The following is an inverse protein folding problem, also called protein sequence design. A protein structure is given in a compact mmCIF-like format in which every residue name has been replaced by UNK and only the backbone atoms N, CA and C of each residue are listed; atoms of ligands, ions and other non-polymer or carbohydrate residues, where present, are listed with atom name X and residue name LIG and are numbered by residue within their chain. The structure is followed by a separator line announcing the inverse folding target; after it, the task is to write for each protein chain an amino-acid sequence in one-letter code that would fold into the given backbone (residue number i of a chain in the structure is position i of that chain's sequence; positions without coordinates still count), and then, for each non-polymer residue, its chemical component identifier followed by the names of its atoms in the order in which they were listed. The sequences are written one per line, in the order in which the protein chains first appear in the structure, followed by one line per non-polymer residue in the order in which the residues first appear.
data_IF_470408180902
#
_entry.id   IF_470408180902
#
_cell.length_a   1.000
_cell.length_b   1.000
_cell.length_c   1.000
_cell.angle_alpha   90.00
_cell.angle_beta   90.00
_cell.angle_gamma   90.00
#
_symmetry.space_group_name_H-M   'P 1'
#
loop_
_entity.id
_entity.type
_entity.pdbx_description
1 polymer ?
#
# COMPACT_ATOMS: atom_id res chain seq x y z
N UNK A 1 -7.27 5.51 17.53
CA UNK A 1 -6.21 6.28 16.50
C UNK A 1 -5.25 4.64 17.10
N UNK A 2 -5.63 3.60 18.63
CA UNK A 2 -4.56 2.08 18.61
C UNK A 2 -4.71 1.22 17.54
N UNK A 3 -6.00 1.39 16.66
CA UNK A 3 -6.19 0.65 15.72
C UNK A 3 -5.22 0.66 14.29
N UNK A 4 -5.03 2.33 14.06
CA UNK A 4 -4.75 2.73 12.97
C UNK A 4 -2.72 2.37 13.31
N UNK A 5 -2.74 2.63 14.50
CA UNK A 5 -1.05 2.25 14.91
C UNK A 5 -0.83 0.57 14.23
N UNK A 6 -1.22 0.28 15.17
CA UNK A 6 -1.06 -1.15 14.70
C UNK A 6 -1.44 -1.87 12.92
N UNK A 7 -2.30 -0.86 12.43
CA UNK A 7 -1.53 -1.25 10.83
C UNK A 7 -0.52 -0.62 10.33
N UNK A 8 -0.20 0.20 10.65
CA UNK A 8 0.81 0.93 10.48
C UNK A 8 2.55 0.21 10.59
N UNK A 9 2.64 -0.30 12.01
CA UNK A 9 3.57 -0.93 12.34
C UNK A 9 3.87 -2.37 11.45
N UNK A 10 2.34 -3.00 11.27
CA UNK A 10 2.53 -4.69 10.84
C UNK A 10 3.07 -3.96 9.27
N UNK A 11 2.43 -3.06 8.58
CA UNK A 11 2.87 -2.86 6.93
C UNK A 11 4.69 -2.20 7.25
N UNK A 12 5.27 -1.47 7.95
CA UNK A 12 6.80 -1.54 8.36
C UNK A 12 7.58 -2.61 7.99
N UNK A 13 6.66 -3.98 8.59
CA UNK A 13 7.55 -5.09 9.27
C UNK A 13 7.70 -5.70 8.32
N UNK A 14 6.30 -6.13 7.26
CA UNK A 14 6.08 -6.42 6.06
C UNK A 14 7.31 -5.79 5.25
N UNK A 15 7.45 -4.42 4.48
CA UNK A 15 7.97 -3.36 4.06
C UNK A 15 9.76 -4.36 4.46
N UNK A 16 9.78 -4.04 5.54
CA UNK A 16 11.51 -4.28 6.16
C UNK A 16 11.89 -6.04 5.90
N UNK A 17 11.22 -7.38 6.07
CA UNK A 17 11.09 -8.15 5.64
C UNK A 17 11.01 -7.80 4.04
N UNK A 18 10.55 -7.94 3.14
CA UNK A 18 10.66 -8.02 1.60
C UNK A 18 11.67 -6.98 1.46
N UNK A 19 12.47 -5.67 2.30
CA UNK A 19 13.44 -5.08 1.63
C UNK A 19 14.63 -6.42 2.01
N UNK A 20 14.65 -6.75 3.15
CA UNK A 20 16.01 -8.04 3.67
C UNK A 20 16.20 -8.94 3.01
N UNK A 21 15.20 -9.30 1.67
CA UNK A 21 14.78 -10.73 1.47
C UNK A 21 15.30 -9.82 -0.14
N UNK A 22 15.77 -8.85 -0.18
CA UNK A 22 15.67 -8.27 -1.88
C UNK A 22 15.09 -7.95 -2.39
N UNK A 23 13.99 -7.72 -2.27
CA UNK A 23 12.44 -7.86 -3.04
C UNK A 23 12.70 -6.58 -3.62
N UNK A 24 12.95 -5.91 -4.84
CA UNK A 24 13.01 -4.47 -5.02
C UNK A 24 11.83 -3.78 -4.90
N UNK A 25 11.91 -2.25 -4.80
CA UNK A 25 10.53 -1.63 -4.61
C UNK A 25 9.93 -1.82 -5.76
N UNK A 26 10.19 -1.93 -7.03
CA UNK A 26 9.15 -2.15 -8.13
C UNK A 26 8.02 -3.06 -7.96
N UNK A 27 8.13 -4.42 -7.15
CA UNK A 27 7.71 -5.19 -7.20
C UNK A 27 6.31 -4.96 -6.19
N UNK A 28 6.53 -4.11 -5.26
CA UNK A 28 5.73 -3.94 -4.53
C UNK A 28 4.47 -3.24 -5.70
N UNK A 29 5.05 -1.81 -6.09
CA UNK A 29 4.00 -0.88 -6.64
C UNK A 29 3.34 -2.00 -7.67
N UNK A 30 4.12 -2.86 -8.38
CA UNK A 30 3.20 -4.20 -8.80
C UNK A 30 1.80 -4.50 -8.59
N UNK A 31 2.44 -5.00 -7.07
CA UNK A 31 1.39 -5.67 -6.32
C UNK A 31 0.49 -4.71 -5.96
N UNK A 32 0.74 -4.09 -5.58
CA UNK A 32 -0.63 -3.00 -4.91
C UNK A 32 -1.55 -2.28 -6.11
N UNK A 33 -0.65 -1.85 -7.29
CA UNK A 33 -1.58 -2.32 -8.78
C UNK A 33 -2.79 -3.23 -8.61
N UNK A 34 -2.16 -4.57 -8.57
CA UNK A 34 -2.94 -5.52 -8.81
C UNK A 34 -4.05 -5.70 -7.82
N UNK A 35 -3.47 -5.55 -6.24
CA UNK A 35 -4.59 -4.70 -5.41
C UNK A 35 -5.56 -4.20 -5.77
N UNK A 36 -5.37 -3.41 -5.85
CA UNK A 36 -6.44 -1.68 -6.63
C UNK A 36 -7.31 -2.00 -7.53
N UNK A 37 -6.71 -2.73 -8.87
CA UNK A 37 -7.62 -3.63 -9.64
C UNK A 37 -8.44 -4.55 -9.18
N UNK A 38 -8.00 -5.64 -8.22
CA UNK A 38 -9.30 -6.39 -8.00
C UNK A 38 -10.27 -5.69 -6.60
N UNK A 39 -9.88 -4.93 -6.59
CA UNK A 39 -10.97 -3.92 -5.50
C UNK A 39 -11.95 -3.15 -6.39
N UNK A 40 -11.44 -2.42 -7.43
CA UNK A 40 -12.35 -1.97 -8.79
C UNK A 40 -13.24 -2.82 -9.36
N UNK A 41 -12.64 -3.82 -9.41
CA UNK A 41 -13.39 -4.99 -9.85
C UNK A 41 -14.48 -5.46 -9.07
N UNK A 42 -14.31 -5.16 -7.48
CA UNK A 42 -15.02 -5.70 -6.35
C UNK A 42 -16.61 -4.94 -6.70
N UNK A 43 -15.86 -3.52 -6.32
CA UNK A 43 -16.94 -2.34 -6.46
C UNK A 43 -17.47 -2.50 -7.42
N UNK A 44 -17.29 -2.49 -9.11
CA UNK A 44 -17.94 -2.42 -10.06
C UNK A 44 -19.44 -3.89 -9.97
N UNK A 45 -19.07 -4.33 -9.37
CA UNK A 45 -19.39 -5.93 -8.86
C UNK A 45 -20.82 -5.18 -7.65
N UNK A 46 -20.91 -4.44 -7.07
CA UNK A 46 -21.42 -4.15 -6.00
C UNK A 46 -23.04 -3.52 -6.64
N UNK A 47 -24.01 -3.49 -6.26
CA UNK A 47 -25.35 -2.57 -5.99
C UNK A 47 -25.38 -0.94 -6.47
N UNK A 48 -24.41 -0.47 -5.48
CA UNK A 48 -24.51 0.75 -5.51
C UNK A 48 -24.51 1.95 -6.54
N UNK A 49 -25.25 2.98 -6.84
CA UNK A 49 -25.05 4.03 -7.77
C UNK A 49 -23.76 4.10 -8.62
N UNK A 50 -23.29 5.14 -9.77
CA UNK A 50 -22.55 5.23 -10.16
C UNK A 50 -21.50 6.38 -8.78
N UNK A 51 -22.35 6.77 -8.92
CA UNK A 51 -21.93 8.22 -7.74
C UNK A 51 -21.01 7.65 -6.53
N UNK A 52 -21.90 6.75 -5.74
CA UNK A 52 -21.28 5.91 -5.15
C UNK A 52 -20.26 5.15 -4.99
N UNK A 53 -20.24 4.59 -6.29
CA UNK A 53 -19.02 3.85 -6.69
C UNK A 53 -18.32 4.22 -6.99
N UNK A 54 -17.91 5.39 -7.47
CA UNK A 54 -17.10 6.48 -7.15
C UNK A 54 -16.21 6.87 -6.13
N UNK A 55 -17.53 7.40 -5.48
CA UNK A 55 -16.70 7.59 -4.03
C UNK A 55 -16.15 6.52 -3.36
N UNK A 56 -16.32 5.26 -3.40
CA UNK A 56 -15.78 3.94 -2.78
C UNK A 56 -14.51 3.81 -3.69
N UNK A 57 -14.33 4.02 -4.51
CA UNK A 57 -12.89 4.27 -5.40
C UNK A 57 -12.38 5.19 -5.29
N UNK A 58 -12.42 5.93 -4.99
CA UNK A 58 -12.00 7.32 -4.69
C UNK A 58 -11.23 6.95 -2.85
N UNK A 59 -12.13 6.51 -2.15
CA UNK A 59 -11.54 6.23 -0.71
C UNK A 59 -10.64 5.24 -0.27
N UNK A 60 -10.66 4.08 -1.73
CA UNK A 60 -9.75 2.89 -1.94
C UNK A 60 -8.54 3.88 -2.26
N UNK A 61 -8.99 4.56 -3.43
CA UNK A 61 -7.25 5.07 -4.20
C UNK A 61 -6.70 5.77 -3.00
N UNK A 62 -7.51 6.50 -1.67
CA UNK A 62 -6.61 7.06 -0.94
C UNK A 62 -5.59 6.38 -0.29
N UNK A 63 -6.57 5.36 0.20
CA UNK A 63 -5.88 3.95 1.60
C UNK A 63 -4.94 3.91 1.14
N UNK A 64 -4.79 3.26 -0.56
CA UNK A 64 -3.50 2.16 -1.30
C UNK A 64 -2.16 2.84 -1.39
N UNK A 65 -2.92 4.31 -1.52
CA UNK A 65 -1.73 5.66 -1.92
C UNK A 65 -0.87 5.80 -0.54
N UNK A 66 -1.70 5.63 0.35
CA UNK A 66 -1.20 5.98 1.95
C UNK A 66 -0.19 5.15 2.20
N UNK A 67 -0.50 3.49 1.85
CA UNK A 67 0.60 2.48 2.15
C UNK A 67 1.45 2.20 1.32
N UNK A 68 1.66 2.23 0.17
CA UNK A 68 2.17 2.55 -0.50
C UNK A 68 3.41 3.87 -0.19
N UNK A 69 3.05 4.26 -0.08
CA UNK A 69 3.83 5.56 0.63
C UNK A 69 4.72 5.37 1.85
N UNK A 70 3.97 5.00 2.77
CA UNK A 70 4.72 4.43 3.89
C UNK A 70 6.01 3.43 3.71
N UNK A 71 5.52 2.23 2.96
CA UNK A 71 6.34 1.44 2.34
C UNK A 71 7.57 2.01 1.31
N UNK A 72 7.61 2.79 0.36
CA UNK A 72 8.65 3.67 -0.14
C UNK A 72 9.41 4.15 1.07
N UNK A 73 9.02 5.09 1.57
CA UNK A 73 9.80 6.03 2.53
C UNK A 73 10.37 4.73 3.58
N UNK A 74 10.40 3.65 3.81
CA UNK A 74 10.64 2.59 4.98
C UNK A 74 11.87 2.29 3.95
N UNK A 75 11.18 1.70 2.87
CA UNK A 75 12.78 1.32 1.52
C UNK A 75 13.78 2.65 1.20
N UNK A 76 13.46 4.13 1.29
CA UNK A 76 14.34 4.94 1.29
C UNK A 76 15.47 4.95 2.21
N UNK A 77 14.82 5.19 3.42
CA UNK A 77 15.02 5.14 4.80
C UNK A 77 16.64 3.65 5.22
N UNK A 78 16.01 2.87 4.86
CA UNK A 78 16.79 1.39 4.57
C UNK A 78 17.65 1.67 3.70
N UNK A 79 17.50 2.17 2.31
CA UNK A 79 18.74 2.61 1.34
C UNK A 79 19.98 3.31 2.46
N UNK A 80 19.48 4.93 2.62
CA UNK A 80 20.41 5.77 3.09
C UNK A 80 21.20 5.03 4.56
N UNK A 81 20.40 4.24 5.56
CA UNK A 81 21.75 3.75 6.39
C UNK A 81 22.22 2.77 5.85
N UNK A 82 22.20 2.32 4.88
CA UNK A 82 23.23 0.70 3.91
C UNK A 82 23.95 1.82 3.57
N UNK A 83 24.22 2.79 3.04
CA UNK A 83 25.03 3.94 2.33
C UNK A 83 26.26 4.48 3.24
N UNK A 84 25.53 4.72 4.62
CA UNK A 84 26.29 5.25 5.23
C UNK A 84 27.35 4.01 6.52
N UNK A 85 27.05 2.88 6.36
CA UNK A 85 27.86 2.16 6.46
C UNK A 85 29.69 1.80 5.42
#
# INVERSE_FOLDING_TARGET
MDTLMKIFDKTLIIAFVHAKVGLEPKWYKSAFQDLLNGFFSIVQQTHFNHEEQLKIINAIGKIINFEQQIVLEAYEKHHQEALKK
#
